data_IF_732480047602
#
_entry.id   IF_732480047602
#
_cell.length_a   1.000
_cell.length_b   1.000
_cell.length_c   1.000
_cell.angle_alpha   90.00
_cell.angle_beta   90.00
_cell.angle_gamma   90.00
#
_symmetry.space_group_name_H-M   'P 1'
#
loop_
_entity.id
_entity.type
_entity.pdbx_description
1 polymer ?
#
# COMPACT_ATOMS: atom_id res chain seq x y z
N UNK A 1 8.38 -5.80 14.07
CA UNK A 1 9.63 -6.10 14.68
C UNK A 1 9.28 -4.90 15.76
N UNK A 2 8.80 -5.40 16.99
CA UNK A 2 8.92 -4.16 18.28
C UNK A 2 9.87 -3.45 18.59
N UNK A 3 9.68 -2.17 18.23
CA UNK A 3 10.74 -1.23 18.28
C UNK A 3 10.76 -0.78 19.30
N UNK A 4 12.25 -0.89 20.18
CA UNK A 4 12.90 -0.86 21.61
C UNK A 4 13.01 0.56 21.21
N UNK A 5 12.21 1.52 22.39
CA UNK A 5 12.12 2.73 22.57
C UNK A 5 14.36 3.17 22.52
N UNK A 6 14.52 3.86 22.00
CA UNK A 6 16.15 4.46 22.31
C UNK A 6 16.45 4.34 23.55
N UNK A 7 15.61 5.04 24.57
CA UNK A 7 16.09 4.75 25.55
C UNK A 7 16.49 2.91 26.29
N UNK A 8 15.80 2.51 26.12
CA UNK A 8 16.16 1.04 26.49
C UNK A 8 17.29 0.44 25.90
N UNK A 9 17.53 1.19 24.87
CA UNK A 9 18.09 0.54 23.39
C UNK A 9 20.20 1.06 24.20
N UNK A 10 20.03 2.21 24.40
CA UNK A 10 21.13 2.59 25.63
C UNK A 10 21.24 2.38 26.60
N UNK A 11 20.35 2.25 27.03
CA UNK A 11 20.34 1.84 29.10
C UNK A 11 21.18 0.30 28.62
N UNK A 12 20.87 -0.50 27.62
CA UNK A 12 21.16 -2.05 27.96
C UNK A 12 22.56 -2.07 27.03
N UNK A 13 22.89 -1.09 25.45
CA UNK A 13 24.02 -1.71 25.78
C UNK A 13 25.28 -0.97 26.42
N UNK A 14 24.72 0.43 27.20
CA UNK A 14 25.74 0.90 28.15
C UNK A 14 25.99 0.69 29.23
N UNK A 15 25.11 -0.48 29.89
CA UNK A 15 25.02 -1.04 30.98
C UNK A 15 24.61 -0.09 31.93
N UNK A 16 23.19 1.15 31.68
CA UNK A 16 22.97 2.17 32.40
C UNK A 16 21.34 1.67 32.97
N UNK A 17 20.97 0.12 33.32
CA UNK A 17 20.08 0.19 33.79
C UNK A 17 19.78 0.55 35.61
N UNK A 18 20.86 0.61 35.70
CA UNK A 18 20.57 0.63 37.58
C UNK A 18 20.98 2.68 37.52
N UNK A 19 21.09 3.05 36.54
CA UNK A 19 20.94 5.08 37.16
C UNK A 19 19.66 5.14 37.36
N UNK A 20 20.19 6.40 38.54
CA UNK A 20 19.31 6.95 39.57
C UNK A 20 18.15 7.64 38.94
N UNK A 21 19.05 8.64 37.25
CA UNK A 21 18.90 10.09 37.17
C UNK A 21 18.25 9.92 35.98
N UNK A 22 17.79 9.01 35.33
CA UNK A 22 16.91 8.90 34.12
C UNK A 22 16.29 9.28 33.27
N UNK A 23 15.84 10.96 34.25
CA UNK A 23 15.41 12.25 33.35
C UNK A 23 16.49 12.73 32.35
N UNK A 24 17.16 12.70 33.58
CA UNK A 24 18.53 13.56 32.69
C UNK A 24 19.85 12.97 32.10
N UNK A 25 19.63 11.53 31.16
CA UNK A 25 19.92 10.69 30.18
C UNK A 25 18.69 10.63 29.37
N UNK A 26 17.81 10.26 30.03
CA UNK A 26 16.71 11.24 28.70
C UNK A 26 16.91 12.21 27.92
N UNK A 27 17.21 13.40 28.49
CA UNK A 27 17.31 14.61 28.36
C UNK A 27 18.49 14.45 26.64
N UNK A 28 20.02 14.02 27.68
CA UNK A 28 20.97 13.72 26.60
C UNK A 28 20.70 13.18 25.65
N UNK A 29 20.12 12.00 25.32
CA UNK A 29 20.00 11.19 24.85
C UNK A 29 19.37 11.83 23.15
N UNK A 30 17.54 12.73 23.67
CA UNK A 30 16.66 13.63 22.99
C UNK A 30 17.48 14.70 22.17
N UNK A 31 18.71 15.30 23.12
CA UNK A 31 19.05 16.81 22.77
C UNK A 31 20.31 16.16 21.56
N UNK A 32 21.22 14.53 22.09
CA UNK A 32 21.81 14.24 20.58
C UNK A 32 21.45 14.10 19.35
N UNK A 33 20.30 13.26 19.72
CA UNK A 33 19.12 12.42 18.39
C UNK A 33 18.52 13.67 17.85
N UNK A 34 18.73 14.72 18.37
CA UNK A 34 17.84 15.93 17.68
C UNK A 34 18.96 17.28 16.89
N UNK A 35 20.11 17.10 17.81
CA UNK A 35 21.39 17.99 16.91
C UNK A 35 22.06 17.42 15.33
N UNK A 36 21.92 15.30 15.80
CA UNK A 36 22.23 14.72 14.53
C UNK A 36 21.30 14.71 13.37
N UNK A 37 19.98 14.19 14.35
CA UNK A 37 18.77 14.34 13.38
C UNK A 37 17.63 15.61 13.31
N UNK A 38 17.82 16.46 13.14
CA UNK A 38 16.81 17.42 13.26
C UNK A 38 15.01 17.11 12.87
N UNK A 39 15.37 16.53 11.41
CA UNK A 39 14.25 16.08 11.11
C UNK A 39 13.61 15.52 10.96
N UNK A 40 14.10 14.10 11.76
CA UNK A 40 13.83 13.09 11.75
C UNK A 40 13.65 12.40 13.57
N UNK A 41 12.33 11.48 13.57
CA UNK A 41 12.45 10.73 15.25
C UNK A 41 13.52 9.91 15.20
N UNK A 42 13.49 8.97 16.09
CA UNK A 42 14.37 7.42 16.40
C UNK A 42 13.45 6.57 15.22
N UNK A 43 12.00 6.79 15.48
CA UNK A 43 11.20 5.41 14.97
C UNK A 43 11.24 5.96 13.24
N UNK A 44 11.66 6.89 12.41
CA UNK A 44 12.00 7.31 11.40
C UNK A 44 12.97 7.16 11.05
N UNK A 45 14.61 7.23 11.98
CA UNK A 45 15.49 6.82 11.43
C UNK A 45 15.77 4.97 10.45
N UNK A 46 16.72 4.92 9.96
CA UNK A 46 16.92 3.08 8.84
C UNK A 46 17.52 2.91 10.46
N UNK A 47 17.56 1.65 10.29
CA UNK A 47 18.50 0.56 11.19
C UNK A 47 19.84 0.98 11.22
N UNK A 48 20.33 1.69 10.45
CA UNK A 48 21.93 2.02 10.05
C UNK A 48 22.11 2.89 10.93
N UNK A 49 21.05 4.46 10.60
CA UNK A 49 21.47 5.71 11.22
C UNK A 49 20.64 5.42 13.15
N UNK A 50 20.03 4.58 13.29
CA UNK A 50 19.77 3.90 14.57
C UNK A 50 21.04 3.34 15.43
N UNK A 51 21.97 2.62 14.34
CA UNK A 51 23.09 1.70 14.70
C UNK A 51 23.96 2.69 15.51
N UNK A 52 24.18 3.87 14.12
CA UNK A 52 25.75 4.76 13.73
C UNK A 52 25.25 5.39 15.63
N UNK A 53 24.30 6.18 15.38
CA UNK A 53 23.97 7.32 16.28
C UNK A 53 23.79 6.34 17.86
N UNK A 54 24.02 5.19 17.98
CA UNK A 54 23.57 4.28 19.26
C UNK A 54 25.45 3.71 19.99
N UNK A 55 25.93 3.50 18.47
CA UNK A 55 27.51 3.13 18.37
C UNK A 55 28.41 4.25 18.17
N UNK A 56 27.98 5.43 17.67
CA UNK A 56 29.13 5.90 17.73
C UNK A 56 28.71 7.68 18.16
N UNK A 57 27.67 7.96 17.76
CA UNK A 57 27.17 9.52 18.15
C UNK A 57 27.31 9.94 19.59
N UNK A 58 26.13 8.59 19.86
CA UNK A 58 26.34 9.02 21.18
C UNK A 58 27.20 8.06 22.30
N UNK A 59 28.13 7.96 21.87
CA UNK A 59 29.45 6.77 23.06
C UNK A 59 30.05 7.80 23.84
N UNK A 60 30.95 9.16 23.19
CA UNK A 60 31.67 10.15 23.75
C UNK A 60 30.68 10.33 25.16
N UNK A 61 29.55 11.52 24.84
CA UNK A 61 28.96 11.83 25.52
C UNK A 61 28.25 10.66 26.79
N UNK A 62 28.21 9.71 26.36
CA UNK A 62 27.45 8.40 27.30
C UNK A 62 28.65 8.19 28.42
N UNK A 63 30.04 7.97 27.78
CA UNK A 63 31.09 7.63 28.39
C UNK A 63 31.34 9.03 29.41
N UNK A 64 31.59 9.84 29.09
CA UNK A 64 31.97 11.28 29.74
C UNK A 64 31.22 11.29 30.70
N UNK A 65 29.71 11.24 30.83
CA UNK A 65 28.88 11.30 32.07
C UNK A 65 28.34 10.71 32.98
N UNK A 66 28.79 9.03 32.27
CA UNK A 66 27.78 7.98 32.85
C UNK A 66 28.42 6.75 32.87
N UNK A 67 29.68 6.96 32.36
CA UNK A 67 30.41 5.52 32.38
C UNK A 67 32.25 6.07 32.80
N UNK A 68 32.55 6.68 34.07
CA UNK A 68 33.78 7.15 34.38
C UNK A 68 34.45 6.32 34.67
N UNK A 69 34.34 4.97 34.72
CA UNK A 69 35.26 3.32 35.07
C UNK A 69 36.17 3.03 33.96
N UNK A 70 37.20 3.51 33.56
CA UNK A 70 38.11 2.94 32.49
C UNK A 70 37.95 1.34 32.09
N UNK A 71 37.68 0.60 33.06
CA UNK A 71 37.92 -0.82 32.85
C UNK A 71 36.07 -0.98 32.21
N UNK A 72 35.01 -0.57 32.54
CA UNK A 72 33.42 -0.48 32.01
C UNK A 72 33.74 0.07 30.68
N UNK A 73 34.12 1.25 30.61
CA UNK A 73 34.40 1.88 29.09
C UNK A 73 35.02 0.68 28.43
N UNK A 74 36.47 0.61 28.61
CA UNK A 74 36.76 -0.74 27.64
C UNK A 74 36.32 -1.97 27.61
N UNK A 75 35.29 -2.56 28.28
CA UNK A 75 34.29 -3.37 28.16
C UNK A 75 33.12 -3.25 27.36
N UNK A 76 32.68 -1.98 27.69
CA UNK A 76 31.84 -1.75 26.99
C UNK A 76 31.91 -1.17 25.13
N UNK A 77 33.37 -0.66 25.18
CA UNK A 77 33.43 -0.08 23.65
C UNK A 77 33.70 -1.59 23.00
N UNK A 78 34.17 -2.74 23.69
CA UNK A 78 34.50 -4.14 22.78
C UNK A 78 33.45 -4.00 22.58
N UNK A 79 32.15 -4.73 23.33
CA UNK A 79 30.90 -4.76 22.93
C UNK A 79 30.61 -4.04 21.77
N UNK A 80 30.68 -2.48 21.79
CA UNK A 80 30.23 -1.69 20.40
C UNK A 80 30.83 -2.41 19.50
N UNK A 81 32.06 -2.64 19.25
CA UNK A 81 33.25 -3.05 18.46
C UNK A 81 32.91 -4.23 17.56
N UNK A 82 32.68 -5.33 18.56
CA UNK A 82 32.04 -6.84 18.09
C UNK A 82 30.72 -6.24 17.57
N UNK A 83 29.37 -5.84 17.83
CA UNK A 83 28.42 -5.47 17.11
C UNK A 83 28.32 -4.81 16.18
N UNK A 84 29.08 -3.84 15.84
CA UNK A 84 29.55 -3.06 14.66
C UNK A 84 30.02 -4.19 13.58
N UNK A 85 31.12 -5.02 13.91
CA UNK A 85 32.03 -5.86 13.08
C UNK A 85 31.09 -7.03 12.69
N UNK A 86 29.96 -7.44 13.68
CA UNK A 86 29.12 -8.27 12.84
C UNK A 86 28.41 -7.76 12.13
N UNK A 87 27.66 -6.14 12.16
CA UNK A 87 27.00 -6.14 11.07
C UNK A 87 27.57 -5.95 9.91
N UNK A 88 29.23 -5.09 10.18
CA UNK A 88 29.92 -5.01 8.68
C UNK A 88 29.73 -6.28 7.84
N UNK A 89 29.96 -7.61 8.38
CA UNK A 89 29.99 -8.23 7.80
C UNK A 89 28.56 -8.67 7.03
N UNK A 90 27.30 -8.55 7.95
CA UNK A 90 25.93 -8.47 7.35
C UNK A 90 25.79 -7.48 6.04
N UNK A 91 26.54 -6.87 6.25
CA UNK A 91 26.61 -5.65 5.13
C UNK A 91 26.74 -6.27 3.92
N UNK A 92 28.38 -6.73 4.06
CA UNK A 92 29.08 -7.31 2.91
C UNK A 92 28.74 -8.45 2.08
N UNK A 93 28.03 -9.67 2.69
CA UNK A 93 27.14 -10.72 2.24
C UNK A 93 25.87 -9.87 1.71
N UNK A 94 25.08 -9.07 2.00
CA UNK A 94 23.84 -8.49 1.10
C UNK A 94 24.65 -7.84 0.11
N UNK A 95 25.51 -6.97 0.40
CA UNK A 95 26.31 -6.46 -1.07
C UNK A 95 26.70 -7.62 -2.17
N UNK A 96 27.36 -8.53 -1.49
CA UNK A 96 27.27 -9.34 -2.73
C UNK A 96 26.14 -10.32 -3.70
N UNK A 97 25.31 -10.68 -2.11
CA UNK A 97 24.36 -11.55 -3.06
C UNK A 97 23.82 -9.88 -3.94
N UNK A 98 23.59 -8.97 -3.50
CA UNK A 98 22.66 -8.01 -4.98
C UNK A 98 23.84 -7.75 -6.08
N UNK A 99 24.92 -7.82 -5.60
CA UNK A 99 25.61 -7.61 -6.98
C UNK A 99 25.73 -8.78 -7.89
N UNK A 100 25.53 -10.42 -7.33
CA UNK A 100 25.24 -10.74 -8.03
C UNK A 100 24.01 -11.20 -8.78
N UNK A 101 23.06 -10.47 -8.20
CA UNK A 101 21.09 -10.51 -8.81
C UNK A 101 21.85 -9.22 -9.73
N UNK A 102 22.42 -8.45 -9.52
CA UNK A 102 22.77 -6.85 -10.40
C UNK A 102 23.66 -7.67 -11.96
N UNK A 103 24.73 -8.60 -11.62
CA UNK A 103 25.23 -9.15 -12.81
C UNK A 103 24.61 -9.53 -13.45
N UNK A 104 23.09 -10.73 -12.96
CA UNK A 104 22.32 -11.64 -13.99
C UNK A 104 21.60 -10.81 -14.37
N UNK A 105 20.91 -9.74 -14.19
CA UNK A 105 20.36 -8.49 -14.31
C UNK A 105 20.67 -7.83 -15.77
N UNK A 106 22.63 -7.46 -15.67
CA UNK A 106 22.79 -6.87 -16.78
C UNK A 106 23.56 -7.77 -17.90
N UNK A 107 23.29 -9.37 -17.20
CA UNK A 107 23.93 -10.19 -18.09
C UNK A 107 23.74 -9.84 -19.79
N UNK A 108 24.43 -9.97 -20.55
CA UNK A 108 24.49 -10.38 -21.72
C UNK A 108 24.30 -11.88 -22.23
N UNK A 109 22.88 -12.81 -22.40
CA UNK A 109 22.68 -14.09 -22.60
C UNK A 109 23.08 -13.96 -24.15
N UNK A 110 22.46 -12.93 -25.05
CA UNK A 110 22.59 -13.86 -26.50
C UNK A 110 24.29 -13.18 -27.04
N UNK A 111 24.65 -14.26 -28.01
CA UNK A 111 25.66 -14.25 -28.68
C UNK A 111 25.46 -14.29 -30.26
N UNK A 112 25.63 -13.14 -31.26
CA UNK A 112 24.72 -13.47 -32.49
C UNK A 112 25.75 -14.92 -33.21
N UNK A 113 26.98 -15.01 -33.37
CA UNK A 113 28.19 -16.20 -33.37
C UNK A 113 28.10 -17.49 -32.55
N UNK A 114 27.25 -17.52 -31.68
CA UNK A 114 27.17 -18.84 -31.08
C UNK A 114 26.39 -19.85 -31.74
N UNK A 115 26.87 -20.98 -31.13
CA UNK A 115 26.29 -22.48 -31.86
C UNK A 115 25.16 -22.56 -31.51
N UNK A 116 24.14 -22.95 -32.31
CA UNK A 116 22.55 -23.28 -31.90
C UNK A 116 22.68 -23.88 -30.35
N UNK A 117 23.17 -25.04 -30.04
CA UNK A 117 23.45 -25.20 -28.64
C UNK A 117 23.39 -24.27 -27.85
N UNK A 118 24.63 -23.48 -28.10
CA UNK A 118 24.87 -22.25 -27.25
C UNK A 118 23.81 -21.43 -26.75
N UNK A 119 23.01 -21.26 -28.19
CA UNK A 119 22.01 -20.06 -28.00
C UNK A 119 20.72 -20.74 -27.09
N UNK A 120 20.33 -21.72 -27.15
CA UNK A 120 19.82 -22.65 -26.37
C UNK A 120 19.92 -22.52 -25.09
N UNK A 121 21.55 -23.35 -24.77
CA UNK A 121 21.98 -23.16 -23.36
C UNK A 121 21.33 -21.42 -23.01
N UNK A 122 22.07 -20.33 -23.47
CA UNK A 122 21.80 -18.95 -22.84
C UNK A 122 20.11 -18.60 -22.90
N UNK A 123 19.67 -19.01 -23.37
CA UNK A 123 17.94 -18.84 -23.15
C UNK A 123 17.42 -19.30 -22.09
N UNK A 124 17.96 -21.06 -22.03
CA UNK A 124 17.62 -21.75 -20.63
C UNK A 124 18.39 -21.08 -19.46
N UNK A 125 19.10 -20.32 -19.71
CA UNK A 125 20.45 -19.66 -18.28
C UNK A 125 18.83 -18.26 -17.97
N UNK A 126 18.89 -17.69 -18.74
CA UNK A 126 18.05 -16.70 -18.82
C UNK A 126 16.42 -16.90 -18.43
N UNK A 127 16.07 -17.62 -18.69
CA UNK A 127 14.41 -18.49 -18.66
C UNK A 127 14.53 -18.75 -16.63
N UNK A 128 15.91 -19.39 -16.28
CA UNK A 128 16.48 -19.92 -15.14
C UNK A 128 16.23 -18.70 -14.04
N UNK A 129 17.33 -17.63 -14.58
CA UNK A 129 17.10 -16.24 -14.02
C UNK A 129 16.19 -15.46 -13.79
N UNK A 130 15.23 -15.26 -14.89
CA UNK A 130 13.87 -14.75 -14.63
C UNK A 130 13.15 -15.07 -13.69
N UNK A 131 13.23 -16.61 -13.27
CA UNK A 131 12.22 -17.12 -12.83
C UNK A 131 12.56 -16.54 -11.20
N UNK A 132 14.30 -16.84 -10.92
CA UNK A 132 14.53 -16.40 -9.76
C UNK A 132 14.70 -15.06 -8.92
N UNK A 133 14.92 -14.06 -10.20
CA UNK A 133 14.42 -12.80 -10.18
C UNK A 133 12.79 -11.92 -10.08
N UNK A 134 12.29 -11.88 -11.36
CA UNK A 134 11.02 -11.64 -11.89
C UNK A 134 10.11 -12.35 -11.24
N UNK A 135 10.13 -13.92 -10.75
CA UNK A 135 8.78 -14.72 -10.29
C UNK A 135 7.83 -14.60 -11.07
N UNK A 136 7.47 -14.03 -11.75
CA UNK A 136 6.07 -13.55 -12.23
C UNK A 136 6.19 -13.78 -13.87
N UNK A 137 5.27 -14.41 -14.28
CA UNK A 137 5.33 -14.67 -15.86
C UNK A 137 6.30 -15.33 -16.48
N UNK A 138 6.19 -15.47 -17.92
CA UNK A 138 7.57 -16.29 -18.49
C UNK A 138 7.72 -15.24 -19.60
N UNK A 139 9.51 -15.27 -19.84
CA UNK A 139 10.19 -14.75 -20.64
C UNK A 139 9.57 -15.53 -22.33
N UNK A 140 10.05 -14.25 -23.21
CA UNK A 140 9.31 -14.92 -24.25
C UNK A 140 10.06 -16.13 -25.22
N UNK A 141 9.10 -16.87 -26.14
CA UNK A 141 9.92 -18.13 -26.66
C UNK A 141 11.13 -18.32 -26.83
N UNK A 142 11.70 -19.11 -27.41
CA UNK A 142 13.24 -19.19 -27.76
C UNK A 142 13.19 -18.60 -29.15
N UNK A 143 12.38 -18.90 -30.12
CA UNK A 143 12.23 -18.58 -31.18
C UNK A 143 11.94 -16.73 -31.50
N UNK A 144 11.49 -16.10 -30.48
CA UNK A 144 10.96 -15.02 -30.64
C UNK A 144 12.40 -14.30 -30.05
N UNK A 145 12.76 -14.88 -28.70
CA UNK A 145 14.28 -14.17 -28.03
C UNK A 145 15.61 -14.14 -29.00
N UNK A 146 15.64 -15.37 -29.82
CA UNK A 146 16.40 -15.36 -30.70
C UNK A 146 16.33 -13.82 -32.12
N UNK A 147 15.22 -13.94 -32.31
CA UNK A 147 15.26 -13.06 -33.18
C UNK A 147 14.99 -11.50 -32.37
N UNK A 148 14.56 -11.15 -31.79
CA UNK A 148 14.89 -10.09 -30.57
C UNK A 148 15.43 -10.06 -29.35
N UNK A 149 16.72 -10.70 -29.23
CA UNK A 149 17.21 -10.45 -27.74
C UNK A 149 17.50 -9.56 -26.44
N UNK A 150 16.46 -10.08 -26.11
CA UNK A 150 16.32 -9.16 -24.40
C UNK A 150 16.69 -9.72 -23.54
N UNK A 151 17.45 -8.97 -22.61
CA UNK A 151 18.09 -9.23 -20.87
C UNK A 151 17.10 -9.24 -19.98
N UNK A 152 17.62 -9.35 -18.87
CA UNK A 152 16.88 -9.34 -17.98
C UNK A 152 16.10 -8.29 -17.46
N UNK A 153 17.34 -7.17 -17.59
CA UNK A 153 17.23 -5.41 -17.46
C UNK A 153 15.98 -4.83 -18.62
N UNK A 154 15.68 -5.46 -19.73
CA UNK A 154 14.96 -4.85 -20.72
C UNK A 154 13.13 -5.43 -20.39
N UNK A 155 12.95 -6.77 -19.63
CA UNK A 155 11.88 -7.08 -19.05
C UNK A 155 11.46 -6.38 -17.68
N UNK A 156 12.50 -6.05 -16.88
CA UNK A 156 12.41 -5.21 -15.46
C UNK A 156 11.79 -3.58 -16.08
N UNK A 157 12.52 -3.80 -16.83
CA UNK A 157 12.23 -2.12 -17.12
C UNK A 157 10.52 -1.98 -18.08
N UNK A 158 10.43 -3.00 -18.60
CA UNK A 158 8.88 -2.96 -19.59
C UNK A 158 7.98 -3.38 -18.39
N UNK A 159 7.92 -3.74 -17.27
CA UNK A 159 7.32 -3.87 -16.61
C UNK A 159 6.54 -2.64 -15.59
N UNK A 160 8.26 -2.12 -15.11
CA UNK A 160 8.02 -0.89 -13.99
C UNK A 160 7.26 0.45 -14.92
N UNK A 161 7.51 0.33 -16.35
CA UNK A 161 6.88 1.11 -17.23
C UNK A 161 5.34 0.82 -17.43
N UNK A 162 4.62 -0.45 -17.41
CA UNK A 162 3.41 -0.91 -17.36
C UNK A 162 2.82 -0.56 -15.95
N UNK A 163 3.28 -0.49 -14.68
CA UNK A 163 2.72 -0.71 -13.46
C UNK A 163 3.16 1.19 -13.32
N UNK A 164 3.63 1.91 -13.92
CA UNK A 164 3.87 3.27 -13.74
C UNK A 164 2.83 4.00 -14.83
N UNK A 165 2.10 3.82 -15.70
CA UNK A 165 0.88 3.71 -16.98
C UNK A 165 -0.14 3.71 -16.13
N UNK A 166 -0.44 2.16 -15.38
CA UNK A 166 -1.34 1.93 -14.82
C UNK A 166 -1.59 2.84 -13.41
N UNK A 167 -0.90 2.91 -12.91
CA UNK A 167 -0.99 4.60 -11.74
C UNK A 167 -1.41 5.74 -12.02
N UNK A 168 -1.29 6.23 -13.39
CA UNK A 168 -1.31 7.31 -14.14
C UNK A 168 -3.08 7.33 -14.81
N UNK A 169 -3.14 6.09 -15.20
CA UNK A 169 -4.27 5.87 -16.23
C UNK A 169 -5.45 5.58 -14.82
N UNK A 170 -5.28 5.02 -13.24
CA UNK A 170 -5.72 5.00 -12.01
C UNK A 170 -6.66 6.66 -11.55
N UNK A 171 -4.86 7.13 -11.74
CA UNK A 171 -5.11 9.04 -11.02
C UNK A 171 -6.46 9.63 -12.33
N UNK A 172 -6.20 9.32 -13.44
CA UNK A 172 -6.76 9.77 -14.31
C UNK A 172 -8.35 9.34 -14.54
N UNK A 173 -8.28 8.20 -14.05
CA UNK A 173 -9.98 7.77 -14.29
C UNK A 173 -10.47 8.37 -12.81
N UNK A 174 -9.89 8.61 -11.47
CA UNK A 174 -10.46 9.62 -10.41
C UNK A 174 -11.00 10.68 -10.83
N UNK A 175 -10.14 11.33 -11.88
CA UNK A 175 -10.30 12.99 -12.00
C UNK A 175 -11.76 13.26 -12.42
N UNK A 176 -12.38 12.56 -13.34
CA UNK A 176 -13.66 12.98 -13.70
C UNK A 176 -15.04 12.68 -12.80
N UNK A 177 -14.44 11.29 -11.90
CA UNK A 177 -15.36 11.46 -10.92
C UNK A 177 -15.63 12.68 -10.01
N UNK A 178 -14.31 13.40 -9.01
CA UNK A 178 -13.89 14.14 -8.44
C UNK A 178 -14.42 15.74 -9.06
N UNK A 179 -14.56 15.45 -10.55
CA UNK A 179 -15.07 16.74 -10.74
C UNK A 179 -16.59 16.79 -10.72
N UNK A 180 -17.52 15.36 -11.79
CA UNK A 180 -18.62 15.54 -11.24
C UNK A 180 -18.98 15.82 -9.67
N UNK A 181 -18.47 15.42 -9.19
CA UNK A 181 -19.01 15.62 -7.48
C UNK A 181 -18.94 16.84 -6.94
N UNK A 182 -17.61 17.59 -8.07
CA UNK A 182 -17.52 19.32 -7.11
C UNK A 182 -18.70 20.04 -8.51
N UNK A 183 -19.11 19.35 -9.42
CA UNK A 183 -19.91 20.11 -10.11
C UNK A 183 -21.45 19.78 -9.47
N UNK A 184 -21.76 18.78 -8.95
CA UNK A 184 -23.02 18.32 -8.45
C UNK A 184 -23.58 18.68 -7.13
N UNK A 185 -22.44 18.76 -6.19
CA UNK A 185 -22.29 19.52 -4.89
C UNK A 185 -22.80 21.03 -5.60
N UNK A 186 -22.39 21.80 -5.97
CA UNK A 186 -21.80 22.97 -6.21
C UNK A 186 -23.17 23.28 -6.96
N UNK A 187 -24.04 22.54 -7.80
CA UNK A 187 -25.71 22.59 -8.30
C UNK A 187 -26.01 22.72 -7.20
N UNK A 188 -26.29 21.57 -6.55
CA UNK A 188 -26.83 21.30 -4.92
C UNK A 188 -27.33 22.65 -3.87
N UNK A 189 -25.63 23.51 -3.78
CA UNK A 189 -25.49 24.81 -3.24
C UNK A 189 -26.41 25.37 -3.83
N UNK A 190 -26.18 25.87 -5.02
CA UNK A 190 -27.22 27.06 -6.10
C UNK A 190 -28.45 26.45 -5.55
N UNK A 191 -29.28 25.52 -5.67
CA UNK A 191 -30.24 25.01 -5.37
C UNK A 191 -30.87 25.57 -4.24
N UNK A 192 -29.72 24.86 -3.35
CA UNK A 192 -30.55 25.51 -1.17
C UNK A 192 -30.76 26.61 -1.17
N UNK A 193 -29.50 27.87 -1.92
CA UNK A 193 -29.36 28.83 -1.56
C UNK A 193 -30.06 30.05 -2.04
N UNK A 194 -30.28 29.81 -3.41
CA UNK A 194 -30.97 30.20 -4.35
C UNK A 194 -32.63 30.01 -4.63
N UNK A 195 -32.75 28.92 -4.37
CA UNK A 195 -34.40 28.56 -5.00
C UNK A 195 -34.81 27.90 -3.89
N UNK A 196 -34.37 27.77 -2.63
CA UNK A 196 -34.83 27.36 -0.85
C UNK A 196 -35.16 25.48 -1.14
N UNK A 197 -34.88 24.93 -2.35
CA UNK A 197 -35.05 23.46 -2.40
C UNK A 197 -33.87 22.66 -1.40
N UNK A 198 -34.49 22.29 -1.08
CA UNK A 198 -33.69 21.05 -0.25
C UNK A 198 -33.82 19.59 -1.25
N UNK A 199 -32.59 19.25 -1.95
CA UNK A 199 -32.70 17.80 -1.89
C UNK A 199 -32.62 16.61 -0.84
N UNK A 200 -33.34 15.84 -1.15
CA UNK A 200 -33.00 14.50 -0.18
C UNK A 200 -32.40 13.53 -0.84
N UNK A 201 -30.92 13.61 -0.57
CA UNK A 201 -30.01 12.85 -1.16
C UNK A 201 -29.63 11.37 -0.26
N UNK A 202 -29.96 11.26 1.03
CA UNK A 202 -30.36 10.19 1.87
C UNK A 202 -31.61 9.00 0.75
N UNK A 203 -33.31 9.93 0.66
CA UNK A 203 -33.68 8.93 0.30
C UNK A 203 -33.38 8.55 -1.63
N UNK A 204 -33.06 9.58 -2.22
CA UNK A 204 -32.31 8.81 -3.64
C UNK A 204 -30.94 7.72 -3.32
N UNK A 205 -30.37 8.05 -2.80
CA UNK A 205 -29.21 6.54 -2.11
C UNK A 205 -29.86 5.53 -1.59
N UNK A 206 -31.18 5.56 -0.86
CA UNK A 206 -32.31 4.24 -0.71
C UNK A 206 -32.95 3.83 -1.55
N UNK A 207 -33.38 4.58 -2.59
CA UNK A 207 -34.23 4.13 -3.78
C UNK A 207 -32.89 3.37 -4.86
N UNK A 208 -31.88 3.79 -5.15
CA UNK A 208 -30.95 3.15 -6.35
C UNK A 208 -30.22 2.13 -5.39
N UNK A 209 -30.06 1.73 -4.38
CA UNK A 209 -29.15 0.98 -3.76
C UNK A 209 -30.42 -0.33 -3.65
N UNK A 210 -31.93 -0.25 -3.73
CA UNK A 210 -32.64 -0.84 -3.44
C UNK A 210 -33.10 -1.36 -5.22
N UNK A 211 -32.91 -0.81 -6.27
CA UNK A 211 -32.90 -0.78 -7.45
C UNK A 211 -32.11 -1.57 -7.84
N UNK A 212 -30.69 -1.60 -7.71
CA UNK A 212 -29.39 -1.86 -7.79
C UNK A 212 -29.15 -3.65 -7.44
N UNK A 213 -29.85 -3.49 -6.35
CA UNK A 213 -29.76 -5.21 -5.46
C UNK A 213 -31.28 -5.69 -5.67
N UNK A 214 -32.60 -5.16 -6.22
CA UNK A 214 -33.58 -6.30 -6.92
C UNK A 214 -32.86 -7.10 -8.06
N UNK A 215 -32.63 -8.13 -7.98
CA UNK A 215 -32.47 -9.09 -8.99
C UNK A 215 -34.29 -8.79 -9.39
N UNK A 216 -34.58 -8.47 -10.80
CA UNK A 216 -35.63 -9.20 -11.00
C UNK A 216 -35.76 -10.57 -11.89
N UNK A 217 -36.92 -11.02 -11.87
CA UNK A 217 -36.36 -12.36 -12.26
C UNK A 217 -36.73 -12.33 -13.98
N UNK A 218 -36.80 -13.15 -14.69
CA UNK A 218 -36.87 -13.38 -16.04
C UNK A 218 -37.51 -12.24 -16.73
N UNK A 219 -36.74 -11.12 -17.97
CA UNK A 219 -37.34 -9.94 -18.47
C UNK A 219 -38.97 -10.47 -18.94
N UNK A 220 -39.35 -11.72 -18.78
CA UNK A 220 -40.79 -12.42 -18.73
C UNK A 220 -41.68 -12.51 -17.85
N UNK A 221 -41.31 -12.29 -16.82
CA UNK A 221 -42.03 -12.87 -16.04
C UNK A 221 -43.17 -11.67 -15.27
N UNK A 222 -44.07 -11.39 -15.37
CA UNK A 222 -44.95 -10.48 -15.11
C UNK A 222 -44.95 -10.16 -13.31
N UNK A 223 -44.42 -9.31 -13.05
CA UNK A 223 -44.20 -8.76 -11.49
C UNK A 223 -45.80 -9.40 -10.53
N UNK A 224 -45.60 -10.21 -9.50
CA UNK A 224 -46.80 -10.26 -8.74
C UNK A 224 -47.02 -9.20 -8.05
N UNK A 225 -48.11 -8.74 -8.27
CA UNK A 225 -48.67 -7.61 -7.62
C UNK A 225 -49.96 -7.91 -6.34
N UNK A 226 -50.27 -9.36 -6.43
CA UNK A 226 -51.63 -9.98 -6.08
C UNK A 226 -51.06 -11.41 -5.53
N UNK A 227 -52.38 -11.60 -4.36
CA UNK A 227 -51.80 -13.11 -4.61
C UNK A 227 -52.41 -14.17 -5.28
N UNK A 228 -51.95 -15.05 -5.88
CA UNK A 228 -51.83 -16.32 -6.74
C UNK A 228 -51.81 -17.67 -6.58
N UNK A 229 -53.30 -17.97 -6.13
CA UNK A 229 -53.51 -19.25 -5.86
C UNK A 229 -53.07 -20.60 -6.79
N UNK A 230 -52.85 -19.91 -8.23
CA UNK A 230 -52.48 -20.75 -8.93
C UNK A 230 -50.36 -21.37 -9.20
N UNK A 231 -50.05 -20.35 -8.26
CA UNK A 231 -48.63 -20.43 -8.48
C UNK A 231 -48.31 -21.73 -7.23
N UNK A 232 -46.93 -22.12 -7.75
CA UNK A 232 -46.74 -23.29 -6.69
C UNK A 232 -45.62 -22.51 -5.27
N UNK A 233 -45.94 -21.75 -4.81
CA UNK A 233 -45.08 -21.15 -3.90
C UNK A 233 -46.91 -20.79 -2.80
N UNK A 234 -45.93 -20.62 -1.48
CA UNK A 234 -46.00 -20.63 -0.08
C UNK A 234 -47.14 -19.26 0.04
N UNK A 235 -48.02 -19.35 0.83
CA UNK A 235 -48.87 -17.79 0.70
C UNK A 235 -47.76 -16.78 1.70
N UNK A 236 -46.95 -17.30 2.68
CA UNK A 236 -45.59 -16.31 3.08
C UNK A 236 -44.95 -16.13 2.02
N UNK A 237 -44.38 -16.79 1.48
CA UNK A 237 -43.32 -16.43 0.13
C UNK A 237 -44.08 -15.24 -0.97
N UNK A 238 -45.25 -15.46 -1.57
CA UNK A 238 -46.11 -14.89 -2.33
C UNK A 238 -46.31 -13.48 -1.66
N UNK A 239 -46.68 -13.08 -0.70
CA UNK A 239 -46.70 -12.44 0.17
C UNK A 239 -45.17 -11.12 0.42
N UNK A 240 -44.51 -11.80 0.60
CA UNK A 240 -43.09 -11.15 0.41
C UNK A 240 -42.75 -10.55 -1.01
N UNK A 241 -43.26 -11.40 -1.75
CA UNK A 241 -42.72 -11.20 -3.34
C UNK A 241 -43.42 -9.86 -3.84
N UNK A 242 -44.74 -9.93 -3.58
CA UNK A 242 -45.20 -8.58 -3.61
C UNK A 242 -45.00 -7.20 -2.84
N UNK A 243 -44.61 -7.41 -1.89
CA UNK A 243 -44.18 -6.33 -1.07
C UNK A 243 -42.95 -6.04 -1.72
N UNK A 244 -42.07 -6.74 -2.05
CA UNK A 244 -41.15 -6.33 -3.08
C UNK A 244 -41.12 -5.45 -4.46
N UNK A 245 -41.76 -6.20 -4.76
CA UNK A 245 -42.43 -5.62 -6.35
C UNK A 245 -43.33 -4.35 -6.10
N UNK A 246 -44.29 -4.29 -4.92
CA UNK A 246 -44.72 -2.76 -4.41
C UNK A 246 -43.72 -1.40 -4.41
N UNK A 247 -42.62 -2.05 -3.73
CA UNK A 247 -41.68 -1.13 -3.18
C UNK A 247 -40.83 -1.30 -4.52
N UNK A 248 -40.51 -2.02 -5.30
CA UNK A 248 -39.70 -1.79 -6.73
C UNK A 248 -40.48 -0.57 -7.44
N UNK A 249 -41.81 -0.75 -7.59
CA UNK A 249 -42.69 -0.08 -8.57
C UNK A 249 -42.61 1.65 -7.65
N UNK A 250 -42.78 1.47 -6.34
CA UNK A 250 -42.81 2.70 -5.84
C UNK A 250 -41.30 3.72 -6.00
N UNK A 251 -40.41 3.20 -6.10
CA UNK A 251 -38.93 3.51 -6.60
C UNK A 251 -38.64 4.28 -7.58
N UNK A 252 -39.06 3.61 -8.67
CA UNK A 252 -38.97 3.83 -9.70
C UNK A 252 -40.01 4.84 -10.16
N UNK A 253 -41.46 4.70 -9.85
CA UNK A 253 -42.08 6.12 -9.73
C UNK A 253 -41.47 7.44 -9.15
N UNK A 254 -40.97 7.23 -8.39
CA UNK A 254 -39.97 8.18 -7.60
C UNK A 254 -38.79 8.69 -8.49
N UNK A 255 -38.70 7.56 -9.21
CA UNK A 255 -37.36 8.24 -9.97
C UNK A 255 -37.72 9.09 -10.95
N UNK A 256 -38.60 8.68 -11.90
CA UNK A 256 -39.47 9.23 -12.95
C UNK A 256 -40.16 10.24 -12.78
N UNK A 257 -40.58 10.63 -11.65
CA UNK A 257 -41.72 11.73 -11.06
C UNK A 257 -40.61 12.58 -10.75
N UNK A 258 -39.09 12.53 -10.28
CA UNK A 258 -38.30 13.30 -9.53
C UNK A 258 -38.56 13.69 -7.99
N UNK A 259 -39.33 13.09 -7.25
CA UNK A 259 -39.57 13.19 -6.18
C UNK A 259 -39.06 13.02 -4.92
N UNK A 260 -37.78 13.75 -4.79
CA UNK A 260 -36.68 13.94 -4.08
C UNK A 260 -36.43 15.49 -3.69
N UNK A 261 -37.74 16.07 -3.69
CA UNK A 261 -37.02 17.84 -2.98
C UNK A 261 -38.25 18.07 -2.96
N UNK A 262 -38.26 18.99 -1.22
CA UNK A 262 -39.00 19.82 -0.41
C UNK A 262 -38.33 21.25 -1.14
N UNK A 263 -39.90 21.92 -1.47
CA UNK A 263 -39.81 23.57 -1.39
C UNK A 263 -40.36 23.80 -0.31
N UNK A 264 -39.40 24.69 0.18
CA UNK A 264 -40.29 25.56 1.38
C UNK A 264 -40.97 26.56 0.70
N UNK A 265 -42.52 26.78 0.84
CA UNK A 265 -43.99 27.12 0.53
C UNK A 265 -43.42 28.75 1.66
N UNK A 266 -42.90 29.63 0.88
CA UNK A 266 -42.88 31.15 1.57
C UNK A 266 -44.65 31.25 2.30
N UNK A 267 -44.35 31.65 3.41
CA UNK A 267 -45.56 31.70 4.60
C UNK A 267 -45.27 33.66 3.55
#
# INVERSE_FOLDING_TARGET
MNKKQIHTTICDLYELNGVTNRASLRRLINRHLKKEYPNKTWDELTLLEQHIFTHILITEPIFDKYVQDDIKQKKISRKIQKESKEMSLDIDVKLKEQNEINEKIMKQYYVENDTEQGKKEAYRQLCEDYKAIIKEGTPQTYEEWTKTPLRLYDYIMSRSLETAQESIDEEMSVLPERINDTIIKTILKILKVEFEIEIDIQRITDCLTFLYNFEPGNEFEELLFEYDPALPLSKEAQQEIISMNKQFQLYTDMLDKLDFFHKKEKA
#
